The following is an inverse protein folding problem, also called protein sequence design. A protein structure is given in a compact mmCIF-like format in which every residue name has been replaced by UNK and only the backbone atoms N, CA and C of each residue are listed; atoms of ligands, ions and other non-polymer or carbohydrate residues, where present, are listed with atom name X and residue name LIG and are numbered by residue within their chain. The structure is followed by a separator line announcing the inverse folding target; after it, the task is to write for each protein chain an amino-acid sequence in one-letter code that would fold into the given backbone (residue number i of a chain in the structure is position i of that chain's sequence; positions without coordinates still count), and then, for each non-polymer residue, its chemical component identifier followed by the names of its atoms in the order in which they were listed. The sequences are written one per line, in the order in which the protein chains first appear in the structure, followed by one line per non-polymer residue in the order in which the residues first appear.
data_IF_696519608947
#
_entry.id   IF_696519608947
#
_cell.length_a   1.000
_cell.length_b   1.000
_cell.length_c   1.000
_cell.angle_alpha   90.00
_cell.angle_beta   90.00
_cell.angle_gamma   90.00
#
_symmetry.space_group_name_H-M   'P 1'
#
loop_
_entity.id
_entity.type
_entity.pdbx_description
1 polymer ?
#
# COMPACT_ATOMS: atom_id res chain seq x y z
N UNK A 1 -15.45 -27.85 29.14
CA UNK A 1 -15.05 -27.53 28.00
C UNK A 1 -14.92 -26.42 28.02
N UNK A 2 -13.61 -25.71 28.63
CA UNK A 2 -13.03 -24.16 28.12
C UNK A 2 -11.58 -24.31 28.32
N UNK A 3 -10.87 -25.47 27.95
CA UNK A 3 -9.55 -25.17 27.77
C UNK A 3 -9.16 -25.18 26.42
N UNK A 4 -9.94 -25.63 25.39
CA UNK A 4 -10.06 -25.59 23.51
C UNK A 4 -10.08 -23.76 22.94
N UNK A 5 -10.71 -23.18 23.82
CA UNK A 5 -10.81 -21.75 23.79
C UNK A 5 -9.43 -20.70 23.99
N UNK A 6 -8.49 -21.00 24.92
CA UNK A 6 -7.50 -20.44 25.38
C UNK A 6 -6.36 -20.33 24.45
N UNK A 7 -6.09 -21.70 24.09
CA UNK A 7 -5.24 -22.35 22.73
C UNK A 7 -4.69 -21.69 21.82
N UNK A 8 -6.65 -21.70 21.25
CA UNK A 8 -6.69 -21.28 19.22
C UNK A 8 -6.26 -19.36 19.47
N UNK A 9 -6.53 -18.70 21.01
CA UNK A 9 -5.88 -17.71 20.91
C UNK A 9 -4.70 -16.96 20.75
N UNK A 10 -3.98 -17.81 21.48
CA UNK A 10 -2.50 -17.69 21.40
C UNK A 10 -1.55 -18.15 20.55
N UNK A 11 -2.41 -19.46 19.59
CA UNK A 11 -1.51 -19.81 18.32
C UNK A 11 -1.96 -19.19 17.45
N UNK A 12 -3.35 -18.15 17.61
CA UNK A 12 -3.73 -17.65 16.52
C UNK A 12 -3.10 -16.18 16.20
N UNK A 13 -2.68 -15.84 17.34
CA UNK A 13 -2.12 -13.87 17.10
C UNK A 13 -0.84 -14.34 17.48
N UNK A 14 0.04 -15.17 17.92
CA UNK A 14 1.26 -15.32 17.78
C UNK A 14 2.48 -15.24 16.76
N UNK A 15 1.71 -15.76 15.22
CA UNK A 15 2.48 -15.78 14.12
C UNK A 15 2.11 -14.65 13.35
N UNK A 16 1.02 -13.44 14.09
CA UNK A 16 0.79 -12.22 12.92
C UNK A 16 1.94 -11.13 13.90
N UNK A 17 1.94 -12.12 15.43
CA UNK A 17 2.42 -10.38 16.07
C UNK A 17 4.05 -10.49 15.56
N UNK A 18 4.85 -12.27 15.62
CA UNK A 18 5.81 -12.55 15.05
C UNK A 18 5.87 -11.79 13.65
N UNK A 19 4.95 -12.01 13.03
CA UNK A 19 5.72 -11.50 10.95
C UNK A 19 5.65 -9.71 11.57
N UNK A 20 4.45 -9.46 12.16
CA UNK A 20 4.56 -8.08 11.91
C UNK A 20 5.81 -7.25 12.83
N UNK A 21 6.35 -8.31 13.85
CA UNK A 21 7.78 -7.78 14.50
C UNK A 21 9.00 -7.89 13.61
N UNK A 22 9.35 -8.76 12.53
CA UNK A 22 10.01 -9.19 11.75
C UNK A 22 10.19 -8.35 10.71
N UNK A 23 8.57 -8.06 10.03
CA UNK A 23 8.38 -7.27 9.11
C UNK A 23 8.84 -5.67 9.34
N UNK A 24 8.49 -5.26 10.43
CA UNK A 24 8.60 -4.13 11.14
C UNK A 24 10.82 -3.89 11.37
N UNK A 25 11.38 -5.00 11.51
CA UNK A 25 12.67 -5.14 12.10
C UNK A 25 13.16 -5.10 10.81
N UNK A 26 12.87 -5.91 9.82
CA UNK A 26 13.44 -5.93 7.87
C UNK A 26 13.05 -4.81 7.45
N UNK A 27 11.87 -3.86 7.75
CA UNK A 27 11.55 -2.67 6.81
C UNK A 27 12.77 -1.66 7.31
N UNK A 28 12.69 -1.83 8.60
CA UNK A 28 13.86 -0.52 9.90
C UNK A 28 14.80 -0.63 8.77
N UNK A 29 15.85 -1.76 8.92
CA UNK A 29 17.10 -1.87 8.51
C UNK A 29 17.10 -1.71 7.11
N UNK A 30 15.91 -1.92 5.94
CA UNK A 30 16.41 -1.51 4.41
C UNK A 30 16.62 -0.05 4.31
N UNK A 31 17.56 0.53 3.61
CA UNK A 31 17.85 1.27 3.02
C UNK A 31 16.58 2.33 2.48
N UNK A 32 16.04 3.36 1.69
CA UNK A 32 14.90 3.95 1.55
C UNK A 32 15.35 3.50 -0.47
N UNK A 33 16.29 3.55 -1.01
CA UNK A 33 16.21 3.12 -2.47
C UNK A 33 15.63 1.17 -2.71
N UNK A 34 16.32 0.28 -1.49
CA UNK A 34 15.72 -0.62 -1.22
C UNK A 34 14.31 -0.76 -0.90
N UNK A 35 13.67 0.27 0.14
CA UNK A 35 12.26 -0.11 0.24
C UNK A 35 11.17 0.47 -0.71
N UNK A 36 12.18 1.48 -1.79
CA UNK A 36 11.29 1.51 -3.36
C UNK A 36 10.88 0.63 -4.41
N UNK A 37 12.15 -0.31 -4.37
CA UNK A 37 12.49 -1.81 -5.22
C UNK A 37 11.22 -2.63 -4.44
N UNK A 38 11.04 -2.83 -2.94
CA UNK A 38 10.24 -3.44 -2.66
C UNK A 38 8.56 -2.96 -2.41
N UNK A 39 8.54 -1.67 -2.77
CA UNK A 39 7.15 -1.24 -3.55
C UNK A 39 6.57 -1.73 -4.37
N UNK A 40 7.25 -1.84 -5.10
CA UNK A 40 6.99 -3.13 -6.66
C UNK A 40 6.73 -4.12 -6.35
N UNK A 41 7.86 -5.05 -5.67
CA UNK A 41 7.79 -6.97 -5.29
C UNK A 41 7.01 -7.29 -3.94
N UNK A 42 6.53 -6.43 -3.15
CA UNK A 42 5.60 -6.33 -1.58
C UNK A 42 4.86 -5.04 -2.02
N UNK A 43 3.87 -5.01 -2.95
CA UNK A 43 2.62 -4.18 -3.39
C UNK A 43 2.06 -4.24 -1.99
N UNK A 44 1.46 -5.34 -1.45
CA UNK A 44 0.57 -5.90 -0.48
C UNK A 44 1.18 -5.10 0.99
N UNK A 45 2.09 -4.73 1.16
CA UNK A 45 2.71 -4.27 2.32
C UNK A 45 3.22 -2.58 1.85
N UNK A 46 2.47 -2.06 0.85
CA UNK A 46 2.69 -0.75 0.32
C UNK A 46 2.60 -0.16 1.40
N UNK A 47 1.35 -0.01 2.07
CA UNK A 47 1.19 0.61 2.96
C UNK A 47 2.45 0.96 4.72
N UNK A 48 2.85 -0.49 4.61
CA UNK A 48 3.56 -0.51 5.86
C UNK A 48 5.12 0.02 5.64
N UNK A 49 5.96 0.07 4.24
CA UNK A 49 6.90 0.79 3.55
C UNK A 49 6.24 2.59 3.67
N UNK A 50 5.12 2.67 2.84
CA UNK A 50 5.35 4.31 3.32
C UNK A 50 4.91 4.66 4.45
N UNK A 51 4.34 4.17 5.53
CA UNK A 51 4.22 4.58 6.95
C UNK A 51 6.04 4.11 7.75
N UNK A 52 6.57 3.26 7.34
CA UNK A 52 7.98 3.00 7.57
C UNK A 52 8.77 4.89 7.22
N UNK A 53 8.54 4.93 5.73
CA UNK A 53 9.41 6.12 5.21
C UNK A 53 8.92 7.41 5.98
N UNK A 54 7.70 7.24 6.07
CA UNK A 54 7.00 8.54 6.49
C UNK A 54 7.82 8.79 7.71
N UNK A 55 7.63 7.85 8.94
CA UNK A 55 8.30 7.68 10.28
C UNK A 55 9.87 8.10 10.05
N UNK A 56 10.25 7.98 8.96
CA UNK A 56 12.23 8.67 9.02
C UNK A 56 12.54 9.86 8.39
N UNK A 57 11.35 10.67 8.40
CA UNK A 57 11.14 11.53 7.29
C UNK A 57 11.49 11.94 6.08
N UNK A 58 11.19 10.50 5.39
CA UNK A 58 11.56 10.45 4.14
C UNK A 58 10.12 11.39 3.30
N UNK A 59 10.59 12.55 2.48
CA UNK A 59 9.77 12.71 1.17
C UNK A 59 9.08 11.52 0.01
N UNK A 60 7.46 11.23 0.98
CA UNK A 60 6.47 10.53 0.45
C UNK A 60 6.28 11.01 -1.25
N UNK A 61 6.04 12.34 -1.25
CA UNK A 61 5.94 12.62 -2.61
C UNK A 61 6.36 12.32 -3.60
N UNK A 62 8.29 11.72 -3.53
CA UNK A 62 8.47 10.70 -4.45
C UNK A 62 8.28 9.53 -4.77
N UNK A 63 7.51 8.62 -3.61
CA UNK A 63 6.30 7.49 -4.13
C UNK A 63 5.56 7.41 -4.33
N UNK A 64 4.73 8.34 -4.46
CA UNK A 64 3.31 8.72 -5.05
C UNK A 64 3.15 8.00 -6.95
N UNK A 65 4.05 8.30 -6.98
CA UNK A 65 3.74 7.44 -8.44
C UNK A 65 4.27 6.06 -8.86
N UNK A 66 4.87 5.01 -8.03
CA UNK A 66 4.86 3.85 -7.78
C UNK A 66 3.47 3.54 -7.75
N UNK A 67 2.52 4.32 -6.05
CA UNK A 67 1.22 4.09 -6.32
C UNK A 67 0.56 3.99 -7.15
N UNK A 68 0.78 5.11 -8.13
CA UNK A 68 -0.05 5.22 -9.41
C UNK A 68 -0.23 4.22 -10.07
N UNK A 69 1.23 3.61 -10.08
CA UNK A 69 1.53 2.47 -11.02
C UNK A 69 0.56 1.41 -10.56
N UNK A 70 0.25 1.42 -9.21
CA UNK A 70 -0.47 -0.21 -8.58
C UNK A 70 -1.67 0.06 -8.89
N UNK A 71 -2.34 1.24 -9.14
CA UNK A 71 -3.85 1.91 -9.55
C UNK A 71 -4.19 1.75 -10.71
N UNK A 72 -2.93 1.37 -11.84
CA UNK A 72 -2.80 0.87 -13.36
C UNK A 72 -3.12 -0.62 -13.91
N UNK A 73 -2.51 -1.25 -13.07
CA UNK A 73 -2.42 -2.62 -12.70
C UNK A 73 -3.41 -3.54 -13.54
N UNK A 74 -2.77 -4.56 -14.49
CA UNK A 74 -4.03 -5.28 -14.65
C UNK A 74 -4.78 -6.43 -13.41
N UNK A 75 -3.79 -6.12 -12.19
CA UNK A 75 -3.97 -7.05 -11.28
C UNK A 75 -5.41 -6.45 -10.31
N UNK A 76 -6.22 -6.54 -9.92
CA UNK A 76 -7.58 -5.85 -8.78
C UNK A 76 -7.09 -5.87 -8.07
N UNK A 77 -5.95 -6.95 -7.15
CA UNK A 77 -5.59 -6.87 -6.20
C UNK A 77 -3.88 -5.95 -5.70
N UNK A 78 -3.67 -5.43 -6.74
CA UNK A 78 -2.47 -4.51 -6.86
C UNK A 78 -3.38 -3.04 -7.07
N UNK A 79 -4.43 -3.23 -7.75
CA UNK A 79 -5.36 -1.87 -7.30
C UNK A 79 -5.97 -1.50 -5.74
N UNK A 80 -6.40 -2.59 -5.62
CA UNK A 80 -6.92 -2.66 -4.01
C UNK A 80 -6.00 -1.73 -3.27
N UNK A 81 -4.30 -2.57 -3.20
CA UNK A 81 -3.37 -2.37 -2.18
C UNK A 81 -3.00 -1.25 -2.19
N UNK A 82 -3.11 -0.28 -3.59
CA UNK A 82 -2.20 0.83 -4.31
C UNK A 82 -3.61 1.79 -3.70
N UNK A 83 -4.98 1.53 -3.94
CA UNK A 83 -5.96 2.72 -3.82
C UNK A 83 -5.67 2.77 -1.94
N UNK A 84 -5.57 1.44 -1.68
CA UNK A 84 -5.63 1.98 0.39
C UNK A 84 -4.26 2.72 0.43
N UNK A 85 -3.10 2.26 -0.15
CA UNK A 85 -2.08 3.69 0.04
C UNK A 85 -2.10 4.81 -0.03
N UNK A 86 -3.43 5.02 -1.63
CA UNK A 86 -3.10 6.26 -1.94
C UNK A 86 -3.92 7.30 -0.96
N UNK A 87 -4.98 6.31 -0.70
CA UNK A 87 -6.06 7.29 0.12
C UNK A 87 -5.71 7.75 1.75
N UNK A 88 -4.46 7.02 2.04
CA UNK A 88 -4.12 7.28 3.36
C UNK A 88 -2.71 8.25 3.57
N UNK A 89 -2.00 8.00 2.05
CA UNK A 89 -0.48 8.57 2.01
C UNK A 89 -0.67 9.46 1.11
N UNK A 90 -1.42 9.93 0.50
CA UNK A 90 -2.05 11.06 -0.87
C UNK A 90 -3.15 11.55 -0.34
N UNK A 91 -4.19 12.47 0.42
CA UNK A 91 -5.45 12.34 0.41
C UNK A 91 -5.70 13.51 -1.00
N UNK A 92 -5.09 14.39 -1.05
CA UNK A 92 -5.29 15.35 -2.23
C UNK A 92 -5.66 14.79 -3.73
N UNK A 93 -4.78 13.93 -3.63
CA UNK A 93 -4.67 12.61 -4.86
C UNK A 93 -5.79 11.79 -5.12
N UNK A 94 -6.29 11.33 -3.65
CA UNK A 94 -7.44 10.45 -3.43
C UNK A 94 -8.67 11.09 -4.00
N UNK A 95 -8.49 12.27 -3.63
CA UNK A 95 -9.86 13.12 -3.72
C UNK A 95 -10.17 13.35 -5.20
N UNK A 96 -8.90 13.74 -5.65
CA UNK A 96 -9.22 13.78 -7.59
C UNK A 96 -9.56 12.50 -8.06
N UNK A 97 -9.45 11.21 -7.09
CA UNK A 97 -10.24 10.08 -7.54
C UNK A 97 -10.95 10.04 -6.61
N UNK A 98 -11.97 10.06 -6.08
CA UNK A 98 -13.03 9.89 -5.59
C UNK A 98 -14.15 8.90 -6.33
N UNK A 99 -13.98 9.01 -7.28
CA UNK A 99 -15.12 8.16 -8.03
C UNK A 99 -13.91 6.41 -8.60
N UNK A 100 -13.05 6.73 -8.28
CA UNK A 100 -12.01 5.57 -8.26
C UNK A 100 -12.24 3.85 -7.81
N UNK A 101 -12.59 3.00 -8.66
CA UNK A 101 -13.18 2.12 -8.08
C UNK A 101 -12.46 1.02 -8.18
N UNK A 102 -11.26 0.23 -7.82
CA UNK A 102 -10.78 -0.99 -7.90
C UNK A 102 -10.85 -2.03 -8.79
N UNK A 103 -12.16 -2.42 -8.70
CA UNK A 103 -12.90 -3.88 -9.27
C UNK A 103 -13.34 -3.33 -10.26
N UNK A 104 -13.47 -2.25 -10.84
CA UNK A 104 -13.77 -1.71 -12.01
C UNK A 104 -12.49 -2.53 -13.15
N UNK A 105 -13.01 -2.37 -14.49
CA UNK A 105 -11.74 -2.88 -15.44
C UNK A 105 -10.65 -2.07 -15.27
N UNK A 106 -9.32 -2.76 -15.54
CA UNK A 106 -8.17 -2.27 -15.68
C UNK A 106 -7.77 -1.23 -16.41
N UNK A 107 -8.76 -1.35 -17.69
CA UNK A 107 -8.60 0.00 -19.10
C UNK A 107 -9.43 1.00 -18.22
N UNK A 108 -10.89 1.13 -17.26
CA UNK A 108 -11.23 1.73 -16.94
C UNK A 108 -10.02 2.46 -15.86
N UNK A 109 -9.82 1.65 -14.53
CA UNK A 109 -9.04 2.13 -13.85
C UNK A 109 -7.78 2.80 -14.35
N UNK A 110 -7.42 2.46 -15.53
CA UNK A 110 -5.74 3.39 -16.47
C UNK A 110 -6.42 4.71 -16.76
N UNK A 111 -7.42 4.57 -17.68
CA UNK A 111 -8.46 5.75 -18.23
C UNK A 111 -8.67 6.95 -17.11
N UNK A 112 -9.40 6.60 -15.79
CA UNK A 112 -9.15 7.27 -14.44
C UNK A 112 -8.08 8.21 -14.29
N UNK A 113 -7.01 7.29 -13.69
CA UNK A 113 -5.86 8.01 -13.60
C UNK A 113 -4.82 8.46 -14.19
N UNK A 114 -5.08 8.33 -15.48
CA UNK A 114 -4.59 9.28 -16.48
C UNK A 114 -5.11 10.26 -17.04
N UNK A 115 -6.45 10.72 -16.57
CA UNK A 115 -6.95 11.78 -16.47
C UNK A 115 -6.98 12.79 -15.56
N UNK A 116 -6.87 12.34 -14.51
CA UNK A 116 -6.84 12.68 -13.17
C UNK A 116 -4.99 13.47 -13.56
N UNK A 117 -4.27 13.07 -13.69
CA UNK A 117 -2.89 13.36 -13.88
C UNK A 117 -2.28 14.57 -15.05
N UNK A 118 -3.10 14.33 -15.79
CA UNK A 118 -3.58 15.32 -17.47
C UNK A 118 -3.99 16.16 -16.58
N UNK A 119 -5.21 16.58 -16.12
CA UNK A 119 -5.83 17.56 -15.25
C UNK A 119 -5.08 18.59 -14.44
N UNK A 120 -3.96 17.70 -13.41
CA UNK A 120 -3.30 18.25 -12.99
C UNK A 120 -1.94 19.10 -13.61
N UNK A 121 -1.50 18.73 -14.53
CA UNK A 121 -0.32 19.05 -15.35
C UNK A 121 -0.57 20.11 -16.13
N UNK A 122 -1.94 21.19 -16.46
CA UNK A 122 -2.31 21.94 -16.87
C UNK A 122 -2.68 23.20 -16.11
#
# INVERSE_FOLDING_TARGET
MLAGWVVGYWVGGLPSFFVGRYLNNDLRRADPASLRQRLKAEYYISHLILAELGRRGEDLARYEEPILQLLRSESGDQRRHGWASLRYFYPTRAEALADYKHEASAEECRRQVEEVLTRSAG
#
